data_IF_712446548030
#
_entry.id   IF_712446548030
#
_cell.length_a   1.000
_cell.length_b   1.000
_cell.length_c   1.000
_cell.angle_alpha   90.00
_cell.angle_beta   90.00
_cell.angle_gamma   90.00
#
_symmetry.space_group_name_H-M   'P 1'
#
loop_
_entity.id
_entity.type
_entity.pdbx_description
1 polymer ?
#
# COMPACT_ATOMS: atom_id res chain seq x y z
N UNK A 1 16.09 -1.43 12.55
CA UNK A 1 14.65 -2.06 11.87
C UNK A 1 14.23 -1.02 11.21
N UNK A 2 13.59 -1.22 9.73
CA UNK A 2 13.06 -0.08 9.27
C UNK A 2 11.74 0.28 9.59
N UNK A 3 11.20 0.99 9.84
CA UNK A 3 9.75 1.69 9.95
C UNK A 3 8.96 1.99 8.47
N UNK A 4 7.59 1.41 8.85
CA UNK A 4 6.76 2.12 7.55
C UNK A 4 6.96 2.60 6.58
N UNK A 5 7.88 4.37 7.22
CA UNK A 5 7.61 5.11 6.10
C UNK A 5 8.83 5.13 5.57
N UNK A 6 10.35 4.23 6.20
CA UNK A 6 11.39 3.46 5.27
C UNK A 6 11.00 3.27 4.13
N UNK A 7 10.25 1.82 4.89
CA UNK A 7 10.38 1.33 3.84
C UNK A 7 9.26 1.51 2.69
N UNK A 8 8.18 1.77 2.78
CA UNK A 8 7.19 2.78 1.52
C UNK A 8 8.62 3.55 0.73
N UNK A 9 9.31 3.99 1.12
CA UNK A 9 10.43 4.96 0.67
C UNK A 9 11.05 4.06 -0.57
N UNK A 10 11.59 3.13 0.10
CA UNK A 10 12.75 2.16 -0.53
C UNK A 10 11.41 1.45 -1.87
N UNK A 11 10.42 1.18 -1.13
CA UNK A 11 9.48 0.70 -2.18
C UNK A 11 9.31 1.18 -3.42
N UNK A 12 8.67 3.00 -3.30
CA UNK A 12 8.99 3.91 -4.40
C UNK A 12 10.22 3.95 -5.25
N UNK A 13 11.08 3.69 -4.48
CA UNK A 13 12.32 4.60 -5.23
C UNK A 13 12.41 3.47 -6.06
N UNK A 14 12.24 1.77 -5.72
CA UNK A 14 12.60 0.33 -6.63
C UNK A 14 11.48 1.14 -7.85
N UNK A 15 10.33 1.99 -7.83
CA UNK A 15 9.75 2.14 -8.72
C UNK A 15 10.15 2.75 -9.85
N UNK A 16 10.76 3.69 -9.33
CA UNK A 16 11.51 5.00 -10.34
C UNK A 16 12.51 4.50 -11.00
N UNK A 17 12.31 4.84 -12.57
CA UNK A 17 13.04 4.20 -13.96
C UNK A 17 12.87 5.22 -14.81
N UNK A 18 12.75 6.46 -14.46
CA UNK A 18 12.42 7.74 -15.31
C UNK A 18 11.25 7.89 -15.78
N UNK A 19 10.55 6.90 -15.69
CA UNK A 19 9.04 6.98 -16.35
C UNK A 19 7.91 7.13 -15.84
N UNK A 20 8.19 5.73 -14.42
CA UNK A 20 7.12 5.65 -13.85
C UNK A 20 6.67 6.76 -12.86
N UNK A 21 7.49 7.35 -12.29
CA UNK A 21 7.26 8.44 -11.06
C UNK A 21 6.83 9.84 -12.06
N UNK A 22 6.98 9.86 -13.11
CA UNK A 22 6.25 10.94 -14.09
C UNK A 22 4.99 11.11 -13.72
N UNK A 23 3.99 9.65 -13.70
CA UNK A 23 2.90 9.39 -13.79
C UNK A 23 2.30 9.19 -12.53
N UNK A 24 2.66 8.30 -11.76
CA UNK A 24 2.56 7.63 -11.10
C UNK A 24 3.14 7.76 -9.50
N UNK A 25 2.76 7.60 -8.19
CA UNK A 25 3.00 7.56 -7.16
C UNK A 25 2.52 7.23 -5.82
N UNK A 26 2.75 6.81 -4.69
CA UNK A 26 2.15 7.22 -3.62
C UNK A 26 1.14 8.46 -3.32
N UNK A 27 0.04 8.34 -2.75
CA UNK A 27 -0.71 9.44 -2.56
C UNK A 27 -1.38 9.17 -1.17
N UNK A 28 -1.02 9.95 0.26
CA UNK A 28 -1.26 10.08 1.15
C UNK A 28 -2.26 11.40 1.55
N UNK A 29 -3.19 11.14 2.09
CA UNK A 29 -4.12 11.85 2.58
C UNK A 29 -5.15 11.75 3.62
N UNK A 30 -5.33 13.42 4.71
CA UNK A 30 -6.13 13.22 5.82
C UNK A 30 -7.63 13.12 5.51
N UNK A 31 -8.23 12.63 5.88
CA UNK A 31 -9.82 12.63 5.74
C UNK A 31 -10.23 13.38 6.72
N UNK A 32 -11.42 13.94 6.45
CA UNK A 32 -12.13 15.13 7.43
C UNK A 32 -12.86 14.91 8.51
N UNK A 33 -13.11 13.42 8.35
CA UNK A 33 -14.56 12.45 9.44
C UNK A 33 -13.46 12.08 11.01
N UNK A 34 -12.29 12.58 11.18
CA UNK A 34 -11.45 12.10 10.79
C UNK A 34 -10.36 11.11 10.35
N UNK A 35 -9.32 10.89 9.63
CA UNK A 35 -8.55 9.75 9.33
C UNK A 35 -7.37 9.87 7.94
N UNK A 36 -7.40 8.76 7.54
CA UNK A 36 -6.41 8.33 6.47
C UNK A 36 -6.70 8.07 4.87
N UNK A 37 -6.07 8.35 3.64
CA UNK A 37 -6.32 8.13 2.89
C UNK A 37 -5.08 7.79 2.17
N UNK A 38 -4.63 6.30 1.51
CA UNK A 38 -3.93 6.12 1.30
C UNK A 38 -3.93 5.30 -0.81
N UNK A 39 -3.52 5.69 -1.62
CA UNK A 39 -3.77 5.64 -2.79
C UNK A 39 -2.19 5.13 -3.45
N UNK A 40 -2.54 3.40 -3.84
CA UNK A 40 -0.61 3.65 -4.56
C UNK A 40 -0.93 2.85 -5.88
N UNK A 41 -0.46 3.48 -6.80
CA UNK A 41 -0.82 3.31 -8.32
C UNK A 41 0.08 1.60 -8.50
N UNK A 42 -0.28 0.88 -8.99
CA UNK A 42 0.42 -0.35 -9.21
C UNK A 42 0.56 -0.56 -10.30
N UNK A 43 0.58 -0.32 -11.84
CA UNK A 43 0.85 -0.07 -12.92
C UNK A 43 2.40 -0.08 -13.39
N UNK A 44 2.55 -0.54 -13.49
CA UNK A 44 4.28 -1.11 -13.87
C UNK A 44 4.80 -1.40 -12.83
N UNK A 45 4.16 -1.84 -11.97
CA UNK A 45 4.72 -2.84 -10.84
C UNK A 45 4.85 -3.97 -10.21
N UNK A 46 5.68 -4.67 -9.52
CA UNK A 46 5.20 -5.90 -9.56
C UNK A 46 4.45 -6.46 -8.95
N UNK A 47 3.88 -5.29 -8.28
CA UNK A 47 1.68 -5.99 -7.77
C UNK A 47 0.82 -6.28 -8.90
N UNK A 48 1.58 -5.47 -9.98
CA UNK A 48 0.28 -5.46 -11.07
C UNK A 48 0.08 -6.56 -11.24
N UNK A 49 -1.81 -6.97 -10.89
CA UNK A 49 -2.21 -8.47 -11.31
C UNK A 49 -2.28 -9.30 -10.40
N UNK A 50 -1.27 -9.00 -9.02
CA UNK A 50 -1.39 -9.76 -8.41
C UNK A 50 -2.59 -9.85 -7.13
N UNK A 51 -3.08 -11.03 -7.04
CA UNK A 51 -4.29 -10.79 -5.71
C UNK A 51 -3.72 -10.50 -4.68
N UNK A 52 -4.48 -9.69 -4.06
CA UNK A 52 -5.01 -9.07 -2.11
C UNK A 52 -6.11 -9.38 -1.73
N UNK A 53 -5.65 -10.28 -0.47
CA UNK A 53 -6.97 -9.91 0.46
C UNK A 53 -7.67 -9.31 1.13
N UNK A 54 -8.41 -8.72 0.85
CA UNK A 54 -9.08 -7.39 1.73
C UNK A 54 -9.14 -7.31 3.16
N UNK A 55 -8.72 -6.37 3.59
CA UNK A 55 -8.63 -6.05 4.88
C UNK A 55 -9.63 -4.89 5.06
N UNK A 56 -10.82 -5.72 6.32
CA UNK A 56 -11.77 -4.73 6.89
C UNK A 56 -12.36 -4.88 8.42
N UNK A 57 -12.00 -4.04 8.83
CA UNK A 57 -12.71 -4.01 10.72
C UNK A 57 -12.63 -2.45 10.71
N UNK A 58 -14.39 -2.08 10.63
CA UNK A 58 -14.92 -1.05 11.02
C UNK A 58 -15.73 -1.01 12.33
N UNK A 59 -15.44 -1.49 13.12
CA UNK A 59 -15.80 -1.55 15.03
C UNK A 59 -15.39 -0.96 15.55
N UNK A 60 -14.20 -0.66 15.82
CA UNK A 60 -13.43 0.37 16.66
C UNK A 60 -13.50 1.87 15.92
N UNK A 61 -14.41 2.42 16.76
CA UNK A 61 -14.56 4.19 16.48
C UNK A 61 -13.44 4.79 15.78
N UNK A 62 -11.97 4.70 16.56
CA UNK A 62 -10.91 5.20 16.08
C UNK A 62 -9.94 4.59 15.45
N UNK A 63 -10.12 2.96 15.06
CA UNK A 63 -9.65 2.01 15.15
C UNK A 63 -9.79 1.35 13.66
N UNK A 64 -10.56 1.93 12.89
CA UNK A 64 -11.23 1.37 11.90
C UNK A 64 -9.98 1.79 10.81
N UNK A 65 -10.40 0.24 10.06
CA UNK A 65 -9.16 0.34 8.53
C UNK A 65 -10.19 -0.45 7.29
N UNK A 66 -9.63 -0.06 6.28
CA UNK A 66 -10.60 -0.72 5.42
C UNK A 66 -9.11 -0.34 3.90
N UNK A 67 -9.05 -1.90 3.43
CA UNK A 67 -7.53 -2.00 2.70
C UNK A 67 -8.07 -3.33 1.57
N UNK A 68 -7.90 -2.22 0.21
CA UNK A 68 -8.50 -3.63 -0.99
C UNK A 68 -7.92 -3.02 -2.27
N UNK A 69 -7.48 -3.83 -3.15
CA UNK A 69 -6.89 -3.57 -4.57
C UNK A 69 -8.45 -3.23 -5.73
N UNK A 70 -8.49 -2.37 -6.20
CA UNK A 70 -9.41 -1.94 -7.43
C UNK A 70 -8.92 -0.99 -8.12
N UNK A 71 -9.19 -1.44 -9.53
CA UNK A 71 -8.53 -0.28 -10.71
C UNK A 71 -7.49 0.05 -10.56
N UNK A 72 -6.74 -1.53 -10.41
CA UNK A 72 -5.26 -1.22 -10.41
C UNK A 72 -4.43 -0.38 -9.36
N UNK A 73 -4.99 -0.05 -8.26
CA UNK A 73 -5.07 0.46 -7.32
C UNK A 73 -5.22 0.02 -5.95
N UNK A 74 -3.67 -0.03 -4.92
CA UNK A 74 -4.23 -0.15 -3.54
C UNK A 74 -4.63 0.71 -3.14
N UNK A 75 -6.07 0.69 -2.33
CA UNK A 75 -6.62 1.59 -1.55
C UNK A 75 -7.11 1.78 -0.41
N UNK A 76 -6.17 2.02 0.67
CA UNK A 76 -6.25 2.20 2.41
C UNK A 76 -7.00 3.25 2.82
N UNK A 77 -7.60 3.02 3.98
CA UNK A 77 -8.38 4.18 4.65
C UNK A 77 -8.33 3.65 5.98
N UNK A 78 -8.26 4.27 6.94
CA UNK A 78 -8.21 4.34 8.07
C UNK A 78 -8.66 5.44 9.30
N UNK A 79 -8.43 5.21 10.71
CA UNK A 79 -9.43 6.42 11.28
C UNK A 79 -7.90 6.69 11.46
N UNK A 80 -8.17 8.00 12.32
CA UNK A 80 -6.59 8.85 12.41
C UNK A 80 -5.29 8.34 13.22
N UNK A 81 -5.45 7.38 14.47
CA UNK A 81 -3.70 6.82 14.37
C UNK A 81 -3.87 5.50 13.43
N UNK A 82 -4.30 5.00 12.39
CA UNK A 82 -4.40 4.12 11.26
C UNK A 82 -3.52 4.40 10.53
N UNK A 83 -2.53 5.83 10.23
CA UNK A 83 -1.25 5.42 8.33
C UNK A 83 -0.45 4.16 9.02
N UNK A 84 0.18 4.25 10.41
CA UNK A 84 0.78 3.18 10.07
C UNK A 84 0.41 1.17 9.58
N UNK A 85 -0.69 1.23 9.68
CA UNK A 85 -1.08 0.10 10.36
C UNK A 85 -1.48 0.11 8.87
N UNK A 86 -2.00 0.90 8.01
CA UNK A 86 -2.52 0.99 6.69
C UNK A 86 -1.03 0.59 5.94
N UNK A 87 -0.38 1.72 6.08
CA UNK A 87 1.17 1.38 5.46
C UNK A 87 1.55 -0.11 5.30
N UNK A 88 1.20 -0.86 7.02
CA UNK A 88 2.01 -1.96 6.99
C UNK A 88 1.00 -3.01 6.05
N UNK A 89 0.13 -3.23 6.06
CA UNK A 89 -0.66 -3.52 5.16
C UNK A 89 -0.22 -3.94 4.00
N UNK A 90 0.04 -2.66 3.18
CA UNK A 90 0.18 -2.69 1.89
C UNK A 90 1.73 -3.52 1.92
N UNK A 91 2.98 -2.91 2.94
CA UNK A 91 4.08 -3.51 2.56
C UNK A 91 4.46 -4.42 3.01
N UNK A 92 3.63 -5.42 3.73
CA UNK A 92 3.79 -6.63 3.67
C UNK A 92 3.17 -7.72 2.45
N UNK A 93 2.03 -6.75 2.27
CA UNK A 93 1.67 -7.62 0.56
C UNK A 93 3.05 -7.84 -0.09
N UNK A 94 3.33 -6.74 -0.70
CA UNK A 94 4.50 -6.09 -1.41
C UNK A 94 5.62 -7.05 -1.17
N UNK A 95 5.97 -7.13 0.28
CA UNK A 95 7.03 -8.21 0.38
C UNK A 95 6.92 -9.50 0.25
N UNK A 96 5.68 -9.88 0.86
CA UNK A 96 5.19 -11.21 0.57
C UNK A 96 4.98 -11.67 -1.12
N UNK A 97 4.64 -10.93 -2.08
CA UNK A 97 4.98 -10.74 -3.39
C UNK A 97 5.69 -11.20 -4.05
N UNK A 98 6.95 -10.23 -3.49
CA UNK A 98 8.19 -10.18 -4.12
C UNK A 98 9.07 -11.72 -3.60
N UNK A 99 8.70 -12.47 -2.05
CA UNK A 99 9.36 -13.73 -2.01
C UNK A 99 8.77 -14.75 -2.78
N UNK A 100 7.28 -14.46 -3.32
CA UNK A 100 6.62 -15.12 -4.25
C UNK A 100 7.11 -15.39 -5.16
N UNK A 101 7.76 -14.36 -5.98
CA UNK A 101 8.61 -14.22 -7.10
C UNK A 101 9.89 -14.54 -7.19
N UNK A 102 10.34 -14.84 -6.24
CA UNK A 102 12.07 -14.90 -6.11
C UNK A 102 12.18 -17.04 -5.81
N UNK A 103 11.09 -17.17 -5.57
CA UNK A 103 10.71 -18.59 -5.02
C UNK A 103 9.76 -19.30 -6.68
N UNK A 104 9.69 -18.56 -7.17
CA UNK A 104 9.09 -19.25 -8.46
C UNK A 104 9.85 -19.74 -9.63
N UNK A 105 11.41 -18.65 -8.99
CA UNK A 105 12.58 -18.82 -10.25
C UNK A 105 12.93 -20.43 -9.96
N UNK A 106 13.17 -21.18 -10.92
CA UNK A 106 13.98 -22.54 -10.94
C UNK A 106 15.11 -22.59 -10.82
#
# INVERSE_FOLDING_TARGET
MAGEIEELEQWYEAQCDGDWEHEFGPRIETLDNPGWLVDIPLEGTPLEGRAFVPVEDLAPARTWITCKVSENMFRGRGGAPMLGRILRVFLDWAREEQGKSEVAAP
#
